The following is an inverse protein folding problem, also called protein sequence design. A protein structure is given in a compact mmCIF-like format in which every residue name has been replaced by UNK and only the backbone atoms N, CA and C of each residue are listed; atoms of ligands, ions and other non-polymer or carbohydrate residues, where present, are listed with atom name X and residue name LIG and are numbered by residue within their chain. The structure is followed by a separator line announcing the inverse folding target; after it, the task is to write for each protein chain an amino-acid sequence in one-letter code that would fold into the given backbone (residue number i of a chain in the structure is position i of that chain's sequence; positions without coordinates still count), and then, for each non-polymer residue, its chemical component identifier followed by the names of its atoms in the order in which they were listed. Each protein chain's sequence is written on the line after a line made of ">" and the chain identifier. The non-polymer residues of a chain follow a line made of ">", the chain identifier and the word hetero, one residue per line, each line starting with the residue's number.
data_IF_839105806926
#
_entry.id   IF_839105806926
#
_cell.length_a   1.000
_cell.length_b   1.000
_cell.length_c   1.000
_cell.angle_alpha   90.00
_cell.angle_beta   90.00
_cell.angle_gamma   90.00
#
_symmetry.space_group_name_H-M   'P 1'
#
loop_
_entity.id
_entity.type
_entity.pdbx_description
1 polymer ?
#
# COMPACT_ATOMS: atom_id res chain seq x y z
N UNK A 1 24.02 -9.33 -7.61
CA UNK A 1 23.57 -10.20 -7.28
C UNK A 1 22.39 -10.18 -6.17
N UNK A 2 22.59 -9.17 -5.19
CA UNK A 2 21.78 -8.69 -3.98
C UNK A 2 20.41 -8.13 -4.81
N UNK A 3 20.83 -7.18 -4.98
CA UNK A 3 19.41 -6.34 -5.61
C UNK A 3 18.25 -7.22 -6.94
N UNK A 4 19.13 -8.18 -7.90
CA UNK A 4 18.56 -9.17 -8.56
C UNK A 4 17.70 -9.80 -7.43
N UNK A 5 18.06 -10.44 -6.57
CA UNK A 5 17.47 -11.10 -5.44
C UNK A 5 16.46 -10.38 -5.05
N UNK A 6 16.22 -9.33 -4.48
CA UNK A 6 15.47 -8.04 -3.97
C UNK A 6 14.34 -8.26 -4.36
N UNK A 7 14.82 -7.35 -5.93
CA UNK A 7 14.09 -7.42 -7.19
C UNK A 7 12.84 -8.80 -7.42
N UNK A 8 13.50 -10.19 -7.62
CA UNK A 8 13.03 -11.20 -8.06
C UNK A 8 11.73 -11.39 -6.67
N UNK A 9 12.00 -11.30 -5.69
CA UNK A 9 11.43 -11.28 -4.53
C UNK A 9 10.12 -10.53 -4.18
N UNK A 10 10.55 -9.51 -4.94
CA UNK A 10 9.19 -8.24 -4.88
C UNK A 10 8.61 -8.47 -6.40
N UNK A 11 9.16 -9.48 -7.12
CA UNK A 11 8.19 -9.42 -8.50
C UNK A 11 7.56 -10.80 -7.80
N UNK A 12 8.25 -12.26 -7.44
CA UNK A 12 7.15 -12.70 -7.03
C UNK A 12 5.80 -12.95 -6.03
N UNK A 13 6.06 -11.38 -4.99
CA UNK A 13 4.99 -11.42 -4.15
C UNK A 13 3.80 -10.76 -4.81
N UNK A 14 3.98 -9.93 -5.60
CA UNK A 14 3.31 -9.26 -6.96
C UNK A 14 2.73 -10.01 -7.61
N UNK A 15 3.27 -11.06 -8.32
CA UNK A 15 2.45 -12.30 -8.98
C UNK A 15 1.87 -12.81 -8.37
N UNK A 16 2.09 -13.47 -7.12
CA UNK A 16 0.85 -14.37 -6.59
C UNK A 16 -0.01 -13.52 -5.83
N UNK A 17 -0.30 -12.35 -6.13
CA UNK A 17 -1.49 -11.64 -5.79
C UNK A 17 -2.10 -10.79 -7.26
N UNK A 18 -1.73 -11.25 -8.27
CA UNK A 18 -1.97 -10.67 -9.48
C UNK A 18 -3.56 -10.69 -10.24
N UNK A 19 -4.48 -11.82 -9.45
CA UNK A 19 -5.69 -11.91 -9.55
C UNK A 19 -6.72 -10.97 -8.93
N UNK A 20 -5.92 -10.63 -7.52
CA UNK A 20 -6.37 -9.75 -7.06
C UNK A 20 -6.64 -8.13 -6.91
N UNK A 21 -4.86 -7.92 -7.57
CA UNK A 21 -5.41 -6.53 -8.48
C UNK A 21 -5.90 -5.77 -9.59
N UNK A 22 -6.15 -7.29 -10.43
CA UNK A 22 -6.57 -7.16 -11.50
C UNK A 22 -8.04 -7.43 -11.07
N UNK A 23 -8.72 -8.14 -9.87
CA UNK A 23 -10.50 -8.39 -9.82
C UNK A 23 -10.30 -6.61 -9.07
N UNK A 24 -9.44 -5.80 -8.63
CA UNK A 24 -9.78 -4.29 -7.87
C UNK A 24 -9.54 -3.54 -8.97
N UNK A 25 -8.82 -3.52 -9.84
CA UNK A 25 -8.85 -2.25 -10.70
C UNK A 25 -9.95 -2.62 -11.98
N UNK A 26 -10.26 -4.22 -12.46
CA UNK A 26 -11.43 -4.08 -13.33
C UNK A 26 -12.75 -3.65 -12.66
N UNK A 27 -12.78 -3.84 -11.51
CA UNK A 27 -14.03 -3.71 -10.88
C UNK A 27 -14.61 -2.52 -9.38
N UNK A 28 -13.51 -2.43 -9.40
CA UNK A 28 -13.82 -1.09 -8.76
C UNK A 28 -14.61 0.17 -9.42
N UNK A 29 -15.62 0.77 -8.38
CA UNK A 29 -17.28 1.26 -9.23
C UNK A 29 -16.87 2.97 -8.79
N UNK A 30 -15.76 3.47 -8.00
CA UNK A 30 -15.31 4.95 -7.23
C UNK A 30 -17.08 4.76 -6.13
N UNK A 31 -17.65 4.15 -5.45
CA UNK A 31 -18.69 4.16 -4.91
C UNK A 31 -18.25 4.40 -3.59
N UNK A 32 -16.99 5.27 -3.01
CA UNK A 32 -16.93 5.35 -1.84
C UNK A 32 -17.24 4.66 -0.55
N UNK A 33 -17.91 3.48 -0.86
CA UNK A 33 -17.82 3.06 0.61
C UNK A 33 -17.09 2.81 1.60
N UNK A 34 -15.84 2.56 1.33
CA UNK A 34 -14.57 2.14 1.11
C UNK A 34 -14.21 3.50 2.16
N UNK A 35 -13.95 4.65 1.71
CA UNK A 35 -13.96 6.17 2.40
C UNK A 35 -14.37 6.18 3.61
N UNK A 36 -15.67 6.32 3.57
CA UNK A 36 -16.71 5.84 4.54
C UNK A 36 -16.51 5.54 5.82
N UNK A 37 -15.95 3.80 5.19
CA UNK A 37 -15.89 2.84 6.28
C UNK A 37 -14.34 3.24 6.95
N UNK A 38 -13.54 4.22 6.77
CA UNK A 38 -11.96 4.45 7.28
C UNK A 38 -12.47 5.50 8.08
N UNK A 39 -11.97 4.59 9.62
CA UNK A 39 -12.15 5.62 10.58
C UNK A 39 -10.82 6.94 10.23
N UNK A 40 -9.65 6.65 9.75
CA UNK A 40 -8.35 7.27 9.65
C UNK A 40 -9.05 8.71 8.44
N UNK A 41 -9.87 8.42 7.36
CA UNK A 41 -10.36 9.01 6.14
C UNK A 41 -11.44 10.19 7.21
N UNK A 42 -12.25 9.72 8.15
CA UNK A 42 -13.46 10.12 8.69
C UNK A 42 -12.34 10.99 9.98
N UNK A 43 -11.95 10.75 10.69
CA UNK A 43 -10.73 11.45 11.72
C UNK A 43 -10.12 12.45 10.70
N UNK A 44 -9.44 12.78 10.01
CA UNK A 44 -8.37 13.43 9.55
C UNK A 44 -9.01 14.26 8.13
N UNK A 45 -10.38 14.99 8.32
CA UNK A 45 -11.32 16.01 7.67
C UNK A 45 -11.70 15.09 6.34
N UNK A 46 -11.66 14.17 6.07
CA UNK A 46 -11.87 13.40 4.52
C UNK A 46 -10.88 13.91 3.95
N UNK A 47 -9.55 14.28 4.13
CA UNK A 47 -8.56 14.05 2.95
C UNK A 47 -8.35 12.98 2.44
N UNK A 48 -8.58 13.09 1.15
CA UNK A 48 -8.41 12.10 0.10
C UNK A 48 -7.11 10.74 0.53
N UNK A 49 -5.92 11.41 0.74
CA UNK A 49 -5.03 10.64 1.09
C UNK A 49 -4.73 9.52 2.18
N UNK A 50 -6.55 9.73 2.99
CA UNK A 50 -6.36 8.55 3.67
C UNK A 50 -7.85 7.67 3.42
N UNK A 51 -8.23 8.12 2.38
CA UNK A 51 -9.10 6.99 1.07
C UNK A 51 -8.55 6.08 1.09
N UNK A 52 -9.06 4.57 1.52
CA UNK A 52 -8.52 3.45 0.86
C UNK A 52 -8.12 3.39 -0.19
N UNK A 53 -9.51 3.48 -0.51
CA UNK A 53 -9.05 3.53 -2.45
C UNK A 53 -7.54 4.18 -3.22
N UNK A 54 -7.49 5.69 -2.55
CA UNK A 54 -6.28 6.31 -2.82
C UNK A 54 -5.08 5.35 -2.26
N UNK A 55 -5.11 4.97 -1.31
CA UNK A 55 -4.14 4.01 -1.06
C UNK A 55 -3.74 3.01 -1.55
N UNK A 56 -4.48 2.07 -2.22
CA UNK A 56 -4.20 1.32 -3.10
C UNK A 56 -3.54 1.54 -4.56
N UNK A 57 -4.77 2.14 -4.94
CA UNK A 57 -3.84 2.63 -6.36
C UNK A 57 -2.75 3.39 -6.01
N UNK A 58 -2.39 4.39 -5.22
CA UNK A 58 -0.76 5.03 -4.86
C UNK A 58 0.21 3.98 -4.43
N UNK A 59 -0.25 2.99 -3.98
CA UNK A 59 0.73 1.79 -3.38
C UNK A 59 1.18 0.92 -4.31
N UNK A 60 0.68 -0.09 -3.91
CA UNK A 60 0.18 -1.60 -4.60
C UNK A 60 -0.38 -1.39 -6.17
N UNK A 61 -0.91 -0.32 -6.83
CA UNK A 61 -1.36 0.11 -7.81
C UNK A 61 -0.02 0.40 -8.53
N UNK A 62 0.50 1.07 -8.40
CA UNK A 62 1.85 1.70 -8.61
C UNK A 62 2.92 0.63 -8.81
N UNK A 63 2.98 -0.06 -7.71
CA UNK A 63 3.97 -1.04 -7.99
C UNK A 63 3.41 -2.27 -9.22
N UNK A 64 2.13 -2.83 -9.87
CA UNK A 64 2.05 -3.60 -10.74
C UNK A 64 1.93 -2.32 -11.63
N UNK A 65 1.81 -1.37 -12.15
CA UNK A 65 2.26 -0.91 -13.51
C UNK A 65 3.48 -0.46 -13.50
N UNK A 66 4.15 -0.87 -13.04
CA UNK A 66 5.73 -1.16 -12.93
C UNK A 66 6.11 -1.94 -13.48
N UNK A 67 5.66 -3.24 -13.70
CA UNK A 67 5.99 -4.76 -14.05
C UNK A 67 7.31 -4.92 -13.92
N UNK A 68 7.76 -4.96 -12.70
CA UNK A 68 9.12 -5.24 -11.97
C UNK A 68 10.09 -3.90 -11.99
N UNK A 69 9.78 -2.77 -12.69
CA UNK A 69 10.92 -1.83 -13.00
C UNK A 69 10.35 -1.29 -11.62
N UNK A 70 10.89 -1.65 -9.99
CA UNK A 70 10.81 -1.19 -9.13
C UNK A 70 12.15 -0.38 -8.62
N UNK A 71 12.02 0.54 -8.08
CA UNK A 71 13.36 1.60 -7.88
C UNK A 71 13.26 1.49 -6.23
N UNK A 72 13.93 1.99 -5.64
CA UNK A 72 13.92 2.65 -4.52
C UNK A 72 13.24 3.76 -3.91
N UNK A 73 13.22 4.63 -4.80
CA UNK A 73 12.75 6.49 -4.79
C UNK A 73 11.24 5.90 -4.63
N UNK A 74 10.52 5.29 -5.77
CA UNK A 74 9.30 4.59 -5.59
C UNK A 74 8.81 4.03 -4.31
N UNK A 75 9.84 3.20 -3.73
CA UNK A 75 8.91 2.49 -2.52
C UNK A 75 9.27 3.22 -1.43
N UNK A 76 10.38 4.66 -1.54
CA UNK A 76 10.04 5.59 -0.19
C UNK A 76 8.90 6.76 -0.45
N UNK A 77 8.00 6.77 -1.90
CA UNK A 77 7.56 7.17 -2.29
C UNK A 77 5.54 6.69 -1.35
N UNK A 78 6.13 5.40 -1.64
CA UNK A 78 4.69 4.40 -1.09
C UNK A 78 4.82 4.42 0.46
N UNK A 79 5.86 4.10 0.94
CA UNK A 79 6.59 4.25 2.54
C UNK A 79 5.07 5.29 3.32
N UNK A 80 5.69 6.19 3.23
CA UNK A 80 3.98 7.02 3.92
C UNK A 80 2.52 6.59 3.58
N UNK A 81 2.10 6.26 2.84
CA UNK A 81 0.57 6.06 2.14
C UNK A 81 0.99 4.61 3.30
N UNK A 82 1.36 3.67 3.00
CA UNK A 82 1.19 2.24 3.51
C UNK A 82 1.45 1.88 5.11
N UNK A 83 2.58 2.51 5.77
CA UNK A 83 2.80 2.94 7.22
C UNK A 83 2.31 3.61 7.66
N UNK A 84 2.00 4.77 7.44
CA UNK A 84 1.92 6.23 8.04
C UNK A 84 0.14 6.05 7.87
N UNK A 85 -0.45 6.09 6.12
CA UNK A 85 -1.96 6.19 6.49
C UNK A 85 -2.83 5.30 6.40
N UNK A 86 -2.23 4.40 7.05
CA UNK A 86 -2.88 2.43 7.72
C UNK A 86 -2.57 2.20 8.13
N UNK A 87 -3.39 2.04 9.53
CA UNK A 87 -3.07 0.89 10.78
C UNK A 87 -3.68 -0.23 10.37
N UNK A 88 -3.73 -1.06 8.93
CA UNK A 88 -4.48 -2.23 9.01
C UNK A 88 -5.61 -2.98 9.61
N UNK A 89 -6.22 -1.73 10.32
CA UNK A 89 -7.43 -2.25 11.49
C UNK A 89 -9.02 -3.05 10.35
N UNK A 90 -8.65 -3.44 9.08
CA UNK A 90 -9.92 -4.17 8.78
C UNK A 90 -11.21 -3.48 8.56
N UNK A 91 -11.35 -2.71 9.06
CA UNK A 91 -12.75 -1.61 9.16
C UNK A 91 -13.08 -1.30 7.65
N UNK A 92 -13.00 -1.06 6.30
CA UNK A 92 -13.19 -0.57 5.56
C UNK A 92 -13.53 -1.67 4.66
N UNK A 93 -14.99 -1.41 4.07
CA UNK A 93 -16.26 -1.94 3.49
C UNK A 93 -15.54 -2.34 1.52
N UNK A 94 -15.36 -2.95 1.31
CA UNK A 94 -15.74 -2.86 -0.26
C UNK A 94 -16.60 -3.75 -0.71
N UNK A 95 -17.50 -3.35 -1.83
CA UNK A 95 -18.93 -4.16 -2.53
C UNK A 95 -18.35 -5.34 -2.85
N UNK A 96 -17.32 -4.86 -3.96
CA UNK A 96 -16.71 -6.10 -5.01
C UNK A 96 -15.92 -6.86 -4.23
N UNK A 97 -15.96 -7.24 -2.69
CA UNK A 97 -15.38 -8.43 -2.20
C UNK A 97 -13.55 -8.35 -2.33
N UNK A 98 -12.96 -7.53 -2.16
CA UNK A 98 -11.65 -6.96 -2.23
C UNK A 98 -10.99 -5.99 -0.93
N UNK A 99 -10.14 -7.03 -0.02
CA UNK A 99 -9.79 -6.51 1.11
C UNK A 99 -8.67 -5.53 0.97
N UNK A 100 -8.82 -4.26 1.03
CA UNK A 100 -7.91 -3.08 1.17
C UNK A 100 -6.99 -3.30 2.14
N UNK A 101 -7.03 -3.80 3.24
CA UNK A 101 -6.08 -4.25 4.55
C UNK A 101 -5.06 -4.95 3.50
N UNK A 102 -5.82 -5.84 3.07
CA UNK A 102 -4.36 -7.20 2.53
C UNK A 102 -3.98 -6.66 1.20
N UNK A 103 -4.45 -5.82 0.67
CA UNK A 103 -3.65 -5.08 -0.27
C UNK A 103 -2.55 -4.03 0.17
N UNK A 104 -3.09 -3.49 1.39
CA UNK A 104 -1.99 -2.87 1.41
C UNK A 104 -0.79 -3.21 2.55
N UNK A 105 -1.05 -4.37 2.87
CA UNK A 105 -0.23 -5.52 3.64
C UNK A 105 0.86 -6.16 2.51
N UNK A 106 0.06 -6.12 1.76
CA UNK A 106 1.52 -6.97 0.32
C UNK A 106 2.09 -5.60 -0.16
N UNK A 107 1.33 -4.30 -0.29
CA UNK A 107 2.80 -3.04 -0.25
C UNK A 107 3.83 -3.09 0.47
N UNK A 108 3.44 -2.88 1.92
CA UNK A 108 4.37 -3.34 2.60
C UNK A 108 5.76 -4.40 2.62
N UNK A 109 4.62 -5.18 2.02
CA UNK A 109 5.94 -6.88 2.13
C UNK A 109 6.93 -6.48 0.60
N UNK A 110 6.00 -5.53 0.03
CA UNK A 110 7.08 -4.99 -0.98
C UNK A 110 7.94 -4.48 -0.93
N UNK A 111 7.86 -3.13 -0.01
CA UNK A 111 8.44 -2.47 0.46
C UNK A 111 9.77 -2.59 1.27
N UNK A 112 9.56 -4.01 2.28
CA UNK A 112 10.63 -4.84 3.28
C UNK A 112 11.24 -5.56 2.07
N UNK A 113 10.70 -6.19 1.54
CA UNK A 113 11.51 -7.25 0.13
C UNK A 113 12.27 -6.10 -0.39
N UNK A 114 12.19 -4.54 -0.87
CA UNK A 114 13.34 -4.02 -1.21
C UNK A 114 14.34 -2.70 0.08
N UNK A 115 14.03 -3.19 1.24
CA UNK A 115 15.01 -3.03 2.16
C UNK A 115 14.44 -1.81 2.83
N UNK A 116 12.92 -1.48 2.51
CA UNK A 116 12.11 -0.14 3.15
C UNK A 116 11.71 -0.19 4.62
N UNK A 117 11.82 0.33 5.03
CA UNK A 117 10.62 0.17 6.36
C UNK A 117 10.70 1.55 7.12
N UNK A 118 9.71 1.65 8.18
CA UNK A 118 10.12 2.63 9.05
C UNK A 118 10.91 3.23 9.63
N UNK A 119 11.34 3.97 9.79
CA UNK A 119 13.22 4.00 10.70
C UNK A 119 12.94 4.65 11.97
N UNK A 120 13.76 4.74 12.54
CA UNK A 120 13.82 4.92 14.07
C UNK A 120 15.33 6.02 13.98
N UNK A 121 15.08 7.27 14.18
CA UNK A 121 16.37 8.09 14.07
C UNK A 121 17.51 7.68 14.99
N UNK A 122 18.62 8.12 15.05
CA UNK A 122 19.96 8.03 15.76
C UNK A 122 19.75 8.43 17.60
N UNK A 123 18.37 8.85 17.92
CA UNK A 123 17.74 9.45 19.25
C UNK A 123 16.54 8.37 19.69
N UNK A 124 16.29 6.99 18.76
CA UNK A 124 15.40 6.35 19.08
C UNK A 124 13.90 6.69 18.97
N UNK A 125 13.99 7.76 18.15
CA UNK A 125 12.59 7.90 17.88
C UNK A 125 12.25 7.73 16.54
N UNK A 126 10.67 7.72 16.56
CA UNK A 126 10.03 6.95 15.75
C UNK A 126 10.44 8.28 14.40
N UNK A 127 9.96 7.96 13.52
CA UNK A 127 9.70 8.87 12.02
C UNK A 127 8.90 10.17 12.26
N UNK A 128 8.97 10.96 12.55
CA UNK A 128 7.89 12.43 12.92
C UNK A 128 6.40 12.04 12.66
N UNK A 129 6.33 11.62 11.62
CA UNK A 129 4.81 11.11 11.34
C UNK A 129 4.72 9.79 11.80
N UNK A 130 5.07 8.51 12.31
CA UNK A 130 4.71 7.96 13.20
C UNK A 130 4.13 8.03 14.59
#
# INVERSE_FOLDING_TARGET
>A
MAADIERERMERLLDAHAALMKRYLSHCMHCSMCAESCFMYMNKGKDPKYMPSYKVINSVGRLYKRRGRIDRRLLEQIKPIVFRHCVLCQRCYCPVGVSVPRMIALARAVCRAGGVFPTVDAQGRHESWL
#
